data_IF_601950355202
#
_entry.id   IF_601950355202
#
_cell.length_a   1.000
_cell.length_b   1.000
_cell.length_c   1.000
_cell.angle_alpha   90.00
_cell.angle_beta   90.00
_cell.angle_gamma   90.00
#
_symmetry.space_group_name_H-M   'P 1'
#
loop_
_entity.id
_entity.type
_entity.pdbx_description
1 polymer ?
#
# COMPACT_ATOMS: atom_id res chain seq x y z
N UNK A 1 -2.26 -3.39 23.04
CA UNK A 1 -3.17 -2.46 23.59
C UNK A 1 -4.02 -2.79 22.46
N UNK A 2 -5.61 -2.87 23.42
CA UNK A 2 -6.42 -3.05 22.39
C UNK A 2 -6.84 -1.88 21.71
N UNK A 3 -7.32 -1.90 20.29
CA UNK A 3 -7.69 -1.05 19.15
C UNK A 3 -8.71 0.56 19.71
N UNK A 4 -9.33 0.34 20.46
CA UNK A 4 -10.53 0.21 21.40
C UNK A 4 -9.85 1.85 22.37
N UNK A 5 -8.73 1.42 22.53
CA UNK A 5 -7.74 2.25 23.74
C UNK A 5 -7.40 3.58 23.06
N UNK A 6 -6.56 2.89 21.99
CA UNK A 6 -5.77 3.79 20.90
C UNK A 6 -6.97 4.75 20.59
N UNK A 7 -7.74 4.22 20.02
CA UNK A 7 -8.73 4.94 19.41
C UNK A 7 -9.32 6.12 20.45
N UNK A 8 -9.62 5.67 21.59
CA UNK A 8 -10.33 6.72 22.65
C UNK A 8 -8.88 8.25 22.74
N UNK A 9 -7.60 7.22 22.64
CA UNK A 9 -6.52 8.36 22.97
C UNK A 9 -6.32 9.16 21.66
N UNK A 10 -6.57 8.66 20.76
CA UNK A 10 -5.81 9.10 19.13
C UNK A 10 -6.61 9.48 18.48
N UNK A 11 -7.70 9.33 18.60
CA UNK A 11 -8.84 9.48 17.22
C UNK A 11 -8.39 10.97 16.85
N UNK A 12 -8.38 12.05 17.75
CA UNK A 12 -7.95 13.24 17.25
C UNK A 12 -6.92 13.35 15.57
N UNK A 13 -5.89 12.20 15.55
CA UNK A 13 -4.82 12.04 14.70
C UNK A 13 -5.47 11.85 13.19
N UNK A 14 -6.11 10.94 13.02
CA UNK A 14 -7.41 11.04 12.33
C UNK A 14 -7.89 11.99 11.10
N UNK A 15 -8.91 13.00 12.13
CA UNK A 15 -8.74 14.03 11.82
C UNK A 15 -8.20 15.00 11.18
N UNK A 16 -6.89 15.04 11.57
CA UNK A 16 -5.75 16.17 11.42
C UNK A 16 -4.84 15.28 10.00
N UNK A 17 -5.11 14.28 10.21
CA UNK A 17 -4.75 13.48 8.59
C UNK A 17 -3.03 13.23 9.65
N UNK A 18 -2.74 12.72 10.31
CA UNK A 18 -1.41 12.61 11.46
C UNK A 18 -1.18 11.50 12.06
N UNK A 19 -2.09 10.52 11.43
CA UNK A 19 -2.00 8.88 11.63
C UNK A 19 -0.56 8.25 11.37
N UNK A 20 -0.34 8.38 10.50
CA UNK A 20 1.36 8.08 9.78
C UNK A 20 1.88 8.35 10.23
N UNK A 21 2.57 9.38 11.72
CA UNK A 21 3.55 9.78 12.22
C UNK A 21 3.54 8.88 13.46
N UNK A 22 2.23 8.66 13.84
CA UNK A 22 1.99 7.45 14.90
C UNK A 22 2.69 6.34 14.50
N UNK A 23 3.22 5.30 15.48
CA UNK A 23 3.49 4.19 15.13
C UNK A 23 2.84 3.03 14.98
N UNK A 24 2.70 1.99 14.20
CA UNK A 24 1.40 1.54 13.46
C UNK A 24 0.41 0.48 14.68
N UNK A 25 1.09 0.52 15.70
CA UNK A 25 0.34 -0.21 16.67
C UNK A 25 -0.60 0.74 17.88
N UNK A 26 -0.37 2.05 17.66
CA UNK A 26 -0.90 3.50 18.22
C UNK A 26 -2.03 3.94 17.32
N UNK A 27 -2.12 3.47 16.19
CA UNK A 27 -3.66 4.67 15.00
C UNK A 27 -4.74 3.44 15.88
N UNK A 28 -5.78 4.84 15.76
CA UNK A 28 -7.02 4.00 15.73
C UNK A 28 -7.62 3.45 14.52
N UNK A 29 -6.85 4.02 13.42
CA UNK A 29 -7.52 2.72 12.13
C UNK A 29 -6.15 2.15 11.88
N UNK A 30 -6.12 1.31 11.32
CA UNK A 30 -4.59 1.12 11.01
C UNK A 30 -4.52 1.18 9.23
N UNK A 31 -5.59 1.33 8.67
CA UNK A 31 -5.55 1.83 7.40
C UNK A 31 -5.92 3.43 7.25
N UNK A 32 -6.13 4.26 8.14
CA UNK A 32 -6.39 5.35 7.80
C UNK A 32 -4.52 6.27 7.47
N UNK A 33 -4.17 5.20 7.83
CA UNK A 33 -2.85 6.52 7.51
C UNK A 33 -2.53 6.77 5.95
N UNK A 34 -3.03 5.79 4.89
CA UNK A 34 -3.01 6.03 3.65
C UNK A 34 -3.60 7.38 3.03
N UNK A 35 -4.78 7.21 4.10
CA UNK A 35 -5.31 9.14 3.78
C UNK A 35 -4.31 9.80 4.57
N UNK A 36 -4.35 9.76 5.29
CA UNK A 36 -3.08 10.96 5.83
C UNK A 36 -1.87 11.34 5.32
N UNK A 37 -1.44 10.46 4.82
CA UNK A 37 -0.18 10.12 3.55
C UNK A 37 -0.76 11.32 2.30
N UNK A 38 -1.99 11.12 1.81
CA UNK A 38 -2.55 11.40 0.66
C UNK A 38 -2.97 12.91 0.93
N UNK A 39 -3.35 13.26 1.97
CA UNK A 39 -3.58 14.39 2.56
C UNK A 39 -2.51 15.30 2.69
N UNK A 40 -1.63 14.96 3.03
CA UNK A 40 0.16 16.01 3.08
C UNK A 40 0.58 16.35 2.23
N UNK A 41 1.05 15.16 0.98
CA UNK A 41 1.11 15.22 -0.33
C UNK A 41 -0.01 16.51 -1.12
N UNK A 42 -1.03 15.72 -1.31
CA UNK A 42 -2.07 16.99 -1.44
C UNK A 42 -1.88 18.37 -1.19
N UNK A 43 -1.75 18.76 0.11
CA UNK A 43 -1.18 19.87 0.55
C UNK A 43 0.20 20.49 0.23
N UNK A 44 1.00 19.85 0.13
CA UNK A 44 2.43 20.28 -0.27
C UNK A 44 2.22 20.28 -1.93
N UNK A 45 1.43 20.04 -2.43
CA UNK A 45 1.09 19.77 -4.05
C UNK A 45 1.50 21.16 -5.08
N UNK A 46 1.08 22.42 -4.13
CA UNK A 46 1.32 23.70 -4.86
C UNK A 46 2.82 23.94 -4.91
N UNK A 47 3.88 23.91 -4.02
CA UNK A 47 5.26 23.33 -3.91
C UNK A 47 5.87 22.89 -5.19
N UNK A 48 4.84 21.53 -5.81
CA UNK A 48 5.85 20.88 -6.69
C UNK A 48 5.09 22.37 -8.55
N UNK A 49 4.77 22.82 -7.97
CA UNK A 49 3.64 23.30 -9.17
C UNK A 49 4.07 24.63 -9.55
N UNK A 50 5.12 25.33 -8.32
CA UNK A 50 5.34 27.11 -8.19
C UNK A 50 7.02 26.65 -9.06
N UNK A 51 7.71 25.69 -9.47
CA UNK A 51 8.83 25.62 -10.16
C UNK A 51 8.30 25.81 -11.71
N UNK A 52 6.96 25.12 -12.30
CA UNK A 52 6.59 24.98 -13.29
C UNK A 52 6.34 26.76 -13.92
N UNK A 53 5.99 27.77 -12.96
CA UNK A 53 5.60 28.83 -13.51
C UNK A 53 7.01 29.66 -14.02
N UNK A 54 8.06 29.09 -13.47
CA UNK A 54 8.90 30.10 -13.85
C UNK A 54 9.88 29.66 -15.04
N UNK A 55 10.19 28.32 -15.13
CA UNK A 55 10.73 27.80 -16.47
C UNK A 55 9.79 25.86 -16.66
N UNK A 56 9.68 25.78 -17.82
CA UNK A 56 8.69 23.96 -17.93
C UNK A 56 10.26 23.01 -17.41
N UNK A 57 11.51 23.44 -18.24
CA UNK A 57 12.42 22.48 -18.11
C UNK A 57 13.44 22.60 -16.32
N UNK A 58 13.18 23.88 -15.40
CA UNK A 58 13.02 23.91 -14.28
C UNK A 58 12.31 22.78 -13.07
N UNK A 59 11.29 23.05 -13.69
CA UNK A 59 9.85 21.87 -13.09
C UNK A 59 10.27 20.33 -13.39
N UNK A 60 10.57 20.12 -14.70
CA UNK A 60 10.69 18.96 -14.54
C UNK A 60 12.09 18.29 -14.13
N UNK A 61 13.23 19.21 -13.87
CA UNK A 61 14.60 18.84 -13.35
C UNK A 61 13.99 19.17 -11.66
N UNK A 62 13.35 20.00 -11.28
CA UNK A 62 12.84 19.86 -9.39
C UNK A 62 12.32 18.04 -9.25
N UNK A 63 11.32 17.85 -10.48
CA UNK A 63 10.42 16.83 -10.29
C UNK A 63 11.15 15.41 -9.95
N UNK A 64 12.03 15.25 -11.05
CA UNK A 64 13.76 14.24 -11.10
C UNK A 64 14.18 14.36 -10.17
N UNK A 65 14.71 15.29 -9.50
CA UNK A 65 15.75 15.62 -8.57
C UNK A 65 15.02 14.80 -7.05
N UNK A 66 13.82 15.56 -6.61
CA UNK A 66 12.67 15.03 -5.84
C UNK A 66 12.38 14.02 -5.81
N UNK A 67 12.43 13.08 -7.15
CA UNK A 67 12.09 11.64 -7.20
C UNK A 67 13.27 10.80 -6.78
N UNK A 68 14.58 11.32 -7.35
CA UNK A 68 15.57 10.41 -7.13
C UNK A 68 16.00 10.62 -5.39
N UNK A 69 16.15 11.68 -4.89
CA UNK A 69 15.87 11.58 -3.58
C UNK A 69 15.04 10.96 -2.98
N UNK A 70 13.53 10.73 -3.05
CA UNK A 70 12.53 9.83 -2.69
C UNK A 70 13.60 8.12 -2.68
N UNK A 71 13.85 8.04 -4.06
CA UNK A 71 14.83 6.40 -4.31
C UNK A 71 15.69 6.61 -3.27
N UNK A 72 16.58 7.39 -2.85
CA UNK A 72 17.35 7.36 -1.88
C UNK A 72 17.19 6.76 -0.70
N UNK A 73 16.32 7.87 0.04
CA UNK A 73 15.76 8.15 1.37
C UNK A 73 14.82 6.33 1.63
N UNK A 74 14.46 5.27 0.80
CA UNK A 74 14.01 4.62 0.41
C UNK A 74 14.95 3.27 0.80
N UNK A 75 15.74 4.14 -0.09
CA UNK A 75 17.29 3.01 -0.06
C UNK A 75 17.96 2.99 1.34
N UNK A 76 17.83 3.91 1.70
CA UNK A 76 18.70 4.21 3.30
C UNK A 76 18.34 3.88 4.03
N UNK A 77 16.90 3.87 4.25
CA UNK A 77 16.35 3.41 5.72
C UNK A 77 15.92 1.65 5.23
N UNK A 78 15.85 1.01 4.36
CA UNK A 78 16.00 -0.18 3.94
C UNK A 78 17.34 -0.69 4.46
N UNK A 79 18.52 0.35 4.18
CA UNK A 79 19.86 -0.29 4.72
C UNK A 79 19.90 -0.18 6.24
N UNK A 80 20.14 0.83 6.77
CA UNK A 80 19.92 1.19 7.88
C UNK A 80 19.19 0.40 8.70
N UNK A 81 17.64 -0.01 8.73
CA UNK A 81 17.48 -0.71 9.50
C UNK A 81 16.87 -1.96 9.20
N UNK A 82 18.25 -3.01 8.21
CA UNK A 82 18.16 -4.01 7.73
C UNK A 82 17.01 -5.08 7.74
N UNK A 83 16.23 -3.86 6.80
CA UNK A 83 14.87 -4.45 6.30
C UNK A 83 15.22 -5.20 5.35
N UNK A 84 14.02 -6.10 5.29
CA UNK A 84 14.21 -6.94 3.67
C UNK A 84 13.53 -6.22 2.66
N UNK A 85 14.17 -6.73 1.75
CA UNK A 85 13.45 -5.92 -0.10
C UNK A 85 12.28 -6.22 -0.24
N UNK A 86 12.10 -8.15 -0.26
CA UNK A 86 11.04 -8.72 -0.88
C UNK A 86 10.17 -9.54 0.07
N UNK A 87 8.62 -9.22 -0.72
CA UNK A 87 7.53 -9.69 0.04
C UNK A 87 7.76 -10.67 0.89
N UNK A 88 8.63 -12.27 -0.06
CA UNK A 88 8.49 -13.04 0.90
C UNK A 88 9.66 -13.27 1.92
N UNK A 89 10.15 -12.07 1.84
CA UNK A 89 10.83 -11.93 3.10
C UNK A 89 10.58 -11.30 4.20
N UNK A 90 9.60 -10.20 3.91
CA UNK A 90 8.69 -9.46 4.72
C UNK A 90 7.29 -10.52 5.19
N UNK A 91 7.11 -11.15 4.35
CA UNK A 91 6.23 -12.32 4.99
C UNK A 91 6.69 -13.23 5.71
N UNK A 92 7.86 -13.61 5.89
CA UNK A 92 8.76 -14.59 7.16
C UNK A 92 9.29 -13.77 8.33
N UNK A 93 8.78 -11.99 8.43
CA UNK A 93 8.71 -11.50 9.86
C UNK A 93 7.98 -12.24 10.64
N UNK A 94 8.51 -12.21 12.03
CA UNK A 94 7.72 -12.13 13.54
C UNK A 94 6.80 -10.54 13.46
N UNK A 95 6.28 -10.59 14.21
CA UNK A 95 5.49 -9.04 14.07
C UNK A 95 5.55 -8.24 14.76
N UNK A 96 6.63 -8.37 15.60
CA UNK A 96 7.69 -7.30 15.98
C UNK A 96 8.15 -6.73 14.39
N UNK A 97 8.95 -7.26 13.68
CA UNK A 97 9.63 -6.62 12.32
C UNK A 97 8.39 -6.70 11.05
N UNK A 98 7.26 -7.09 11.41
CA UNK A 98 6.12 -6.71 10.10
C UNK A 98 5.86 -5.39 11.08
N UNK A 99 6.03 -4.78 11.60
CA UNK A 99 4.98 -3.95 12.20
C UNK A 99 6.41 -3.00 12.24
N UNK A 100 7.55 -3.11 12.26
CA UNK A 100 8.75 -2.14 11.99
C UNK A 100 8.85 -1.48 10.54
N UNK A 101 8.94 -2.66 9.73
CA UNK A 101 8.66 -2.58 8.46
C UNK A 101 7.39 -1.61 8.02
N UNK A 102 6.27 -2.02 8.45
CA UNK A 102 5.04 -1.05 8.53
C UNK A 102 5.12 0.35 8.55
N UNK A 103 5.52 0.90 9.17
CA UNK A 103 6.37 1.88 10.09
C UNK A 103 7.25 2.84 9.04
N UNK A 104 8.07 2.15 9.37
CA UNK A 104 9.79 3.03 8.63
C UNK A 104 9.28 2.48 7.12
N UNK A 105 8.64 1.51 6.44
CA UNK A 105 8.96 1.54 5.00
C UNK A 105 7.73 1.91 4.63
N UNK A 106 6.49 1.39 5.28
CA UNK A 106 5.51 1.06 4.23
C UNK A 106 4.47 2.50 4.44
N UNK A 107 4.41 3.08 5.64
CA UNK A 107 3.63 4.23 5.84
C UNK A 107 4.14 5.82 5.76
N UNK A 108 5.79 5.49 5.59
CA UNK A 108 5.94 6.81 5.29
C UNK A 108 5.98 7.62 4.18
N UNK A 109 5.60 9.08 4.33
CA UNK A 109 5.22 9.42 3.32
C UNK A 109 6.20 10.05 2.07
N UNK A 110 7.68 9.93 2.41
CA UNK A 110 8.17 10.17 1.89
C UNK A 110 8.69 9.07 0.63
N UNK A 111 8.38 7.98 0.83
CA UNK A 111 8.73 6.99 0.07
C UNK A 111 7.44 6.42 -1.00
N UNK A 112 6.45 7.29 -0.78
CA UNK A 112 5.44 6.98 -1.28
C UNK A 112 5.24 8.71 -2.76
N UNK A 113 6.41 9.60 -2.27
CA UNK A 113 5.78 10.59 -2.88
C UNK A 113 6.22 10.35 -4.62
N UNK A 114 6.65 10.02 -5.05
CA UNK A 114 7.07 9.43 -6.21
C UNK A 114 5.70 9.41 -7.71
N UNK A 115 5.15 8.34 -7.13
CA UNK A 115 3.85 8.58 -7.38
C UNK A 115 3.04 9.72 -8.18
N UNK A 116 2.71 10.92 -7.03
CA UNK A 116 2.30 11.87 -7.28
C UNK A 116 3.35 12.97 -8.08
N UNK A 117 4.59 12.82 -7.86
CA UNK A 117 5.44 13.89 -9.09
C UNK A 117 5.46 13.42 -9.90
N UNK A 118 5.17 11.81 -10.80
CA UNK A 118 4.73 11.39 -11.80
C UNK A 118 3.12 12.28 -12.45
N UNK A 119 2.51 12.00 -11.11
CA UNK A 119 0.97 12.56 -11.55
C UNK A 119 1.22 14.27 -11.84
N UNK A 120 1.63 14.91 -10.83
CA UNK A 120 2.23 16.31 -11.52
C UNK A 120 3.06 16.70 -12.75
N UNK A 121 4.10 16.00 -13.02
CA UNK A 121 4.23 16.01 -14.66
C UNK A 121 3.43 15.77 -15.66
N UNK A 122 2.39 14.32 -15.92
CA UNK A 122 1.35 14.04 -16.66
C UNK A 122 0.40 15.52 -16.39
N UNK A 123 -0.31 15.78 -15.48
CA UNK A 123 -0.71 16.98 -14.98
C UNK A 123 -0.85 17.91 -16.15
N UNK A 124 1.02 18.67 -15.75
CA UNK A 124 1.73 19.38 -16.63
C UNK A 124 1.56 19.39 -18.72
N UNK A 125 1.99 18.11 -18.53
CA UNK A 125 1.72 17.69 -20.05
C UNK A 125 0.06 17.78 -20.57
N UNK A 126 -0.74 17.31 -19.95
CA UNK A 126 -1.86 17.50 -20.66
C UNK A 126 -2.40 19.40 -20.35
N UNK A 127 -2.28 19.81 -19.15
CA UNK A 127 -2.57 21.69 -19.42
C UNK A 127 -1.91 22.09 -20.63
N UNK A 128 -0.42 21.42 -21.51
CA UNK A 128 -0.18 22.15 -22.78
C UNK A 128 -0.52 21.61 -23.85
N UNK A 129 -0.90 19.78 -23.55
CA UNK A 129 -1.57 19.17 -25.01
C UNK A 129 -2.81 19.59 -25.10
N UNK A 130 -3.53 20.29 -25.45
CA UNK A 130 -4.85 20.31 -26.05
C UNK A 130 -6.20 18.85 -25.42
N UNK A 131 -7.11 18.81 -25.03
CA UNK A 131 -7.84 17.60 -24.52
C UNK A 131 -7.82 16.75 -25.82
N UNK A 132 -8.14 17.15 -26.92
CA UNK A 132 -8.00 16.04 -27.85
C UNK A 132 -6.73 15.33 -28.16
N UNK A 133 -5.86 15.39 -27.58
CA UNK A 133 -4.46 14.43 -27.56
C UNK A 133 -4.83 13.26 -26.56
N UNK A 134 -5.25 13.89 -25.38
CA UNK A 134 -5.76 13.11 -23.89
C UNK A 134 -6.89 11.92 -24.77
N UNK A 135 -8.04 12.35 -25.21
CA UNK A 135 -8.96 11.46 -26.10
C UNK A 135 -8.71 10.98 -26.50
N UNK A 136 -7.56 11.35 -27.76
CA UNK A 136 -7.42 10.11 -28.57
C UNK A 136 -6.06 9.04 -28.82
N UNK A 137 -5.47 9.42 -27.83
CA UNK A 137 -4.28 8.36 -27.83
C UNK A 137 -4.34 8.03 -25.93
N UNK A 138 -4.04 9.24 -25.05
CA UNK A 138 -3.96 8.55 -23.53
C UNK A 138 -5.34 7.29 -23.28
N UNK A 139 -6.82 7.66 -23.01
CA UNK A 139 -7.66 6.82 -22.98
C UNK A 139 -7.34 5.32 -23.60
N UNK A 140 -7.23 5.89 -25.02
CA UNK A 140 -7.38 3.73 -25.55
C UNK A 140 -5.65 3.05 -25.21
N UNK A 141 -4.61 3.88 -24.76
CA UNK A 141 -3.64 3.05 -24.35
C UNK A 141 -3.45 2.58 -23.00
N UNK A 142 -4.17 3.37 -21.95
CA UNK A 142 -4.62 3.35 -20.68
C UNK A 142 -5.95 2.04 -20.96
N UNK A 143 -6.55 2.14 -21.45
CA UNK A 143 -7.63 1.01 -21.63
C UNK A 143 -6.87 -0.40 -21.78
N UNK A 144 -6.17 -0.26 -23.01
CA UNK A 144 -5.16 -1.60 -23.66
C UNK A 144 -4.15 -1.80 -22.92
N UNK A 145 -3.29 -0.83 -21.74
CA UNK A 145 -2.31 -1.26 -21.01
C UNK A 145 -3.23 -2.47 -19.47
N UNK A 146 -4.34 -1.98 -19.21
CA UNK A 146 -5.47 -2.53 -18.38
C UNK A 146 -5.60 -3.85 -19.01
N UNK A 147 -6.01 -4.15 -20.45
CA UNK A 147 -6.84 -5.23 -20.91
C UNK A 147 -5.68 -6.21 -20.71
N UNK A 148 -4.17 -5.82 -21.31
CA UNK A 148 -3.01 -6.43 -21.54
C UNK A 148 -2.80 -7.16 -19.83
N UNK A 149 -2.30 -5.83 -18.97
CA UNK A 149 -2.40 -5.83 -17.76
C UNK A 149 -3.19 -7.88 -16.78
N UNK A 150 -4.24 -7.63 -17.45
CA UNK A 150 -5.35 -8.40 -16.36
C UNK A 150 -5.25 -9.98 -17.24
N UNK A 151 -5.63 -9.87 -18.45
CA UNK A 151 -4.63 -11.03 -19.33
C UNK A 151 -3.70 -11.83 -18.70
N UNK A 152 -2.35 -10.88 -18.40
CA UNK A 152 -1.26 -11.13 -18.12
C UNK A 152 -1.28 -12.11 -16.67
N UNK A 153 -1.88 -11.25 -15.69
CA UNK A 153 -2.36 -11.84 -14.34
C UNK A 153 -3.04 -13.12 -14.17
N UNK A 154 -3.74 -12.82 -15.32
CA UNK A 154 -5.02 -14.66 -15.03
C UNK A 154 -3.73 -15.46 -15.16
N UNK A 155 -3.12 -15.27 -16.55
CA UNK A 155 -2.38 -16.40 -17.27
C UNK A 155 -1.38 -16.58 -16.27
N UNK A 156 -0.72 -16.01 -15.79
CA UNK A 156 0.70 -16.52 -15.08
C UNK A 156 0.60 -16.00 -13.79
N UNK A 157 -0.04 -14.59 -12.80
CA UNK A 157 -0.08 -15.15 -11.66
C UNK A 157 -1.34 -16.09 -10.86
N UNK A 158 -2.28 -16.22 -11.59
CA UNK A 158 -2.87 -17.86 -11.03
C UNK A 158 -2.53 -18.85 -10.97
N UNK A 159 -1.98 -19.38 -11.87
CA UNK A 159 -1.50 -20.93 -11.76
C UNK A 159 0.30 -20.51 -10.66
N UNK A 160 1.34 -19.83 -10.95
CA UNK A 160 2.34 -19.43 -10.24
C UNK A 160 1.82 -19.68 -8.62
N UNK A 161 1.06 -18.88 -8.05
CA UNK A 161 0.60 -18.85 -6.86
C UNK A 161 -0.14 -20.13 -6.07
N UNK A 162 -1.22 -20.93 -7.35
CA UNK A 162 -1.19 -22.34 -7.15
C UNK A 162 0.62 -23.46 -6.91
N UNK A 163 0.77 -23.29 -7.68
CA UNK A 163 2.35 -23.84 -7.94
C UNK A 163 3.02 -23.48 -6.69
N UNK A 164 3.13 -22.55 -6.19
CA UNK A 164 3.34 -22.25 -5.02
C UNK A 164 3.18 -23.03 -3.72
N UNK A 165 1.60 -22.75 -3.40
CA UNK A 165 1.07 -23.07 -2.68
C UNK A 165 1.30 -24.70 -2.51
N UNK A 166 1.78 -25.58 -3.40
CA UNK A 166 1.84 -26.65 -3.42
C UNK A 166 3.38 -27.31 -3.43
N UNK A 167 4.51 -26.61 -3.30
CA UNK A 167 5.66 -26.37 -3.13
C UNK A 167 5.88 -26.11 -1.53
N UNK A 168 5.00 -25.24 -1.47
CA UNK A 168 5.43 -24.86 0.41
C UNK A 168 5.08 -25.42 1.02
N UNK A 169 3.36 -26.19 1.06
CA UNK A 169 2.88 -27.04 1.81
C UNK A 169 3.35 -28.13 2.46
N UNK A 170 4.00 -28.36 3.21
CA UNK A 170 5.05 -29.55 3.89
C UNK A 170 3.89 -31.25 3.69
N UNK A 171 4.00 -31.58 2.95
CA UNK A 171 3.19 -33.36 2.92
C UNK A 171 3.26 -34.10 4.13
N UNK A 172 2.67 -33.24 5.18
CA UNK A 172 2.26 -34.27 6.28
C UNK A 172 0.58 -34.41 6.55
N UNK A 173 0.14 -35.61 6.73
CA UNK A 173 -0.82 -35.96 6.60
C UNK A 173 -2.27 -34.58 7.59
N UNK A 174 -2.97 -34.59 6.23
CA UNK A 174 -4.27 -33.93 6.52
C UNK A 174 -4.62 -33.29 8.39
N UNK A 175 -4.26 -31.97 8.34
CA UNK A 175 -5.11 -31.33 8.95
C UNK A 175 -6.50 -30.04 8.37
N UNK A 176 -7.08 -30.66 8.77
CA UNK A 176 -8.26 -29.87 7.53
C UNK A 176 -8.23 -28.35 7.65
N UNK A 177 -8.14 -28.03 6.47
CA UNK A 177 -9.12 -26.91 5.93
C UNK A 177 -10.08 -26.60 6.59
N UNK A 178 -9.91 -25.17 7.64
CA UNK A 178 -11.05 -24.75 8.14
C UNK A 178 -11.49 -23.83 7.69
N UNK A 179 -12.11 -23.86 6.48
CA UNK A 179 -13.27 -23.26 5.94
C UNK A 179 -14.21 -24.09 5.51
N UNK A 180 -14.86 -24.30 6.36
CA UNK A 180 -16.69 -24.55 7.15
C UNK A 180 -17.33 -22.95 6.68
N UNK A 181 -17.87 -22.71 5.20
CA UNK A 181 -19.31 -22.30 5.22
C UNK A 181 -20.29 -23.02 5.91
N UNK A 182 -20.90 -22.05 6.97
CA UNK A 182 -22.32 -22.17 7.05
C UNK A 182 -23.25 -23.67 6.74
N UNK A 183 -23.18 -24.47 7.99
CA UNK A 183 -24.65 -25.00 8.21
C UNK A 183 -24.56 -25.75 9.47
N UNK A 184 -25.66 -24.90 10.16
CA UNK A 184 -26.27 -25.85 11.38
C UNK A 184 -27.08 -26.92 11.21
N UNK A 185 -26.51 -28.04 11.51
CA UNK A 185 -27.51 -29.46 11.77
C UNK A 185 -28.40 -29.71 13.01
N UNK A 186 -29.88 -29.76 12.76
CA UNK A 186 -30.94 -29.50 14.39
C UNK A 186 -30.53 -31.26 14.46
N UNK A 187 -30.08 -31.87 15.64
CA UNK A 187 -30.35 -32.93 16.81
C UNK A 187 -29.10 -32.34 17.86
N UNK A 188 -30.12 -33.19 19.21
CA UNK A 188 -29.59 -32.81 20.01
C UNK A 188 -29.74 -31.64 20.87
N UNK A 189 -30.89 -31.54 21.62
CA UNK A 189 -31.64 -30.89 22.77
C UNK A 189 -30.97 -31.79 23.80
N UNK A 190 -30.50 -31.35 24.74
CA UNK A 190 -30.23 -32.06 26.14
C UNK A 190 -28.60 -32.68 25.74
N UNK A 191 -27.33 -31.63 26.48
CA UNK A 191 -26.71 -31.89 27.33
C UNK A 191 -25.63 -30.66 27.59
N UNK A 192 -26.10 -29.61 28.52
CA UNK A 192 -24.92 -28.58 29.03
C UNK A 192 -23.62 -29.23 29.43
N UNK A 193 -22.92 -28.67 28.44
CA UNK A 193 -21.24 -28.64 29.11
C UNK A 193 -19.94 -28.68 27.64
N UNK A 194 -19.88 -27.08 27.48
CA UNK A 194 -19.06 -26.90 26.68
C UNK A 194 -17.74 -26.46 27.63
N UNK A 195 -16.78 -27.25 27.83
CA UNK A 195 -15.56 -26.63 28.53
C UNK A 195 -14.45 -26.52 27.87
N UNK A 196 -13.64 -25.30 27.77
CA UNK A 196 -12.78 -24.80 26.94
C UNK A 196 -11.73 -25.25 26.99
N UNK A 197 -10.67 -25.25 26.50
CA UNK A 197 -9.27 -25.54 26.53
C UNK A 197 -8.83 -24.98 25.18
#
# INVERSE_FOLDING_TARGET
>A
MDESENCRKNWWTNLLYVSNFLGTREQCISLSWYLSNDMQIYVLSPIFLVPFIFSPLGGFLVLVALSIISIALTYYTMFAFKMPGTAIRVGNLNEAGMTDFMYYVYEASYIRVTPYLVGVAVGYILLKTRNTMYAQHVIPITVLSFFFAFIWSILFEVPTARIESLLLTPRGPSQQQKTTSISCKEQDFLASKCVKF
#
